data_IF_625554725296
#
_entry.id   IF_625554725296
#
_cell.length_a   1.000
_cell.length_b   1.000
_cell.length_c   1.000
_cell.angle_alpha   90.00
_cell.angle_beta   90.00
_cell.angle_gamma   90.00
#
_symmetry.space_group_name_H-M   'P 1'
#
loop_
_entity.id
_entity.type
_entity.pdbx_description
1 polymer ?
#
# COMPACT_ATOMS: atom_id res chain seq x y z
N UNK A 1 14.52 -5.35 -0.44
CA UNK A 1 15.64 -6.11 0.31
C UNK A 1 16.82 -5.70 0.76
N UNK A 2 17.46 -6.45 1.42
CA UNK A 2 19.01 -5.89 2.07
C UNK A 2 20.00 -6.62 1.21
N UNK A 3 20.80 -5.43 0.29
CA UNK A 3 22.09 -5.85 -0.33
C UNK A 3 23.01 -6.55 0.50
N UNK A 4 24.03 -7.38 0.07
CA UNK A 4 25.15 -7.92 1.08
C UNK A 4 25.34 -6.86 2.11
N UNK A 5 26.04 -7.14 3.21
CA UNK A 5 26.65 -6.57 3.88
C UNK A 5 27.44 -6.85 4.75
N UNK A 6 28.82 -5.62 3.83
CA UNK A 6 29.79 -5.61 4.06
C UNK A 6 30.60 -5.31 5.43
N UNK A 7 29.32 -4.07 6.12
CA UNK A 7 30.24 -3.53 7.27
C UNK A 7 29.68 -4.13 8.57
N UNK A 8 28.95 -5.91 8.71
CA UNK A 8 28.29 -6.58 10.04
C UNK A 8 29.98 -7.27 10.22
N UNK A 9 30.31 -7.01 11.49
CA UNK A 9 31.32 -7.87 12.28
C UNK A 9 30.43 -8.49 13.17
N UNK A 10 31.03 -9.82 13.85
CA UNK A 10 31.10 -10.56 15.08
C UNK A 10 32.14 -10.83 15.82
N UNK A 11 31.65 -10.68 17.34
CA UNK A 11 32.71 -11.17 18.05
C UNK A 11 31.92 -11.52 19.24
N UNK A 12 33.04 -13.06 19.66
CA UNK A 12 32.34 -13.99 20.43
C UNK A 12 33.74 -13.93 22.29
N UNK A 13 32.77 -14.32 23.34
CA UNK A 13 33.91 -14.11 23.58
C UNK A 13 34.25 -15.76 24.61
N UNK A 14 36.03 -15.59 24.54
CA UNK A 14 36.16 -17.24 24.73
C UNK A 14 36.17 -17.78 25.98
N UNK A 15 35.03 -18.66 26.01
CA UNK A 15 34.72 -19.43 27.54
C UNK A 15 33.47 -19.34 27.78
N UNK A 16 32.36 -18.38 27.11
CA UNK A 16 30.89 -18.50 26.77
C UNK A 16 30.29 -19.10 25.97
N UNK A 17 30.65 -20.06 25.27
CA UNK A 17 30.11 -20.43 24.08
C UNK A 17 30.96 -21.76 23.56
N UNK A 18 29.88 -22.90 23.33
CA UNK A 18 30.43 -24.02 22.76
C UNK A 18 31.34 -24.03 21.00
N UNK A 19 32.28 -24.24 20.69
CA UNK A 19 32.54 -24.21 19.71
C UNK A 19 32.02 -24.06 18.22
N UNK A 20 31.08 -25.00 18.33
CA UNK A 20 29.84 -24.80 16.87
C UNK A 20 29.45 -23.38 16.93
N UNK A 21 29.04 -22.24 17.52
CA UNK A 21 28.71 -21.06 17.90
C UNK A 21 29.55 -20.66 17.16
N UNK A 22 31.00 -20.42 17.17
CA UNK A 22 31.46 -19.71 16.39
C UNK A 22 32.07 -19.75 15.02
N UNK A 23 31.75 -21.29 14.85
CA UNK A 23 31.52 -21.98 13.02
C UNK A 23 30.51 -21.03 12.62
N UNK A 24 28.81 -21.22 13.27
CA UNK A 24 27.97 -21.20 12.89
C UNK A 24 27.48 -19.47 13.05
N UNK A 25 27.88 -18.33 13.25
CA UNK A 25 28.59 -17.09 13.26
C UNK A 25 29.25 -16.93 12.41
N UNK A 26 30.19 -17.66 11.88
CA UNK A 26 31.02 -17.12 10.70
C UNK A 26 30.63 -17.57 9.44
N UNK A 27 29.65 -18.51 9.33
CA UNK A 27 29.28 -18.86 7.97
C UNK A 27 27.83 -18.08 7.78
N UNK A 28 27.24 -16.95 8.89
CA UNK A 28 25.66 -16.62 8.74
C UNK A 28 27.17 -15.35 8.63
N UNK A 29 28.08 -14.95 9.02
CA UNK A 29 28.68 -13.52 8.47
C UNK A 29 28.96 -13.17 6.93
N UNK A 30 29.67 -14.90 6.61
CA UNK A 30 30.07 -14.86 5.38
C UNK A 30 28.49 -15.06 3.71
N UNK A 31 27.66 -15.67 4.81
CA UNK A 31 25.63 -15.61 4.25
C UNK A 31 25.70 -14.13 3.71
N UNK A 32 25.46 -13.21 5.07
CA UNK A 32 25.42 -11.91 5.21
C UNK A 32 26.26 -10.99 4.42
N UNK A 33 27.23 -11.02 4.19
CA UNK A 33 28.13 -10.49 3.07
C UNK A 33 28.28 -10.95 1.47
N UNK A 34 27.88 -12.03 1.32
CA UNK A 34 27.52 -12.45 -0.56
C UNK A 34 26.29 -12.67 -0.73
N UNK A 35 25.26 -12.73 0.08
CA UNK A 35 23.84 -12.63 0.01
C UNK A 35 23.15 -11.86 -0.15
N UNK A 36 21.86 -11.98 -0.96
CA UNK A 36 20.64 -10.90 -0.42
C UNK A 36 20.04 -11.64 0.80
N UNK A 37 19.24 -10.50 1.89
CA UNK A 37 18.76 -11.35 2.75
C UNK A 37 17.17 -10.15 2.89
N UNK A 38 16.33 -11.04 3.48
CA UNK A 38 15.17 -10.52 3.81
C UNK A 38 14.83 -10.85 4.95
N UNK A 39 14.49 -9.96 5.91
CA UNK A 39 13.98 -9.97 7.08
C UNK A 39 12.51 -9.68 6.95
N UNK A 40 11.57 -10.79 7.85
CA UNK A 40 10.49 -10.92 7.97
C UNK A 40 10.11 -10.35 9.56
N UNK A 41 8.89 -9.65 9.49
CA UNK A 41 8.71 -9.43 10.30
C UNK A 41 6.97 -9.84 10.85
N UNK A 42 6.55 -10.41 11.92
CA UNK A 42 5.63 -11.36 12.48
C UNK A 42 4.62 -9.89 13.24
N UNK A 43 3.95 -9.71 13.36
CA UNK A 43 3.28 -9.36 14.74
C UNK A 43 1.53 -10.53 14.62
N UNK A 44 1.60 -9.94 16.13
CA UNK A 44 0.19 -10.82 16.75
C UNK A 44 -0.66 -10.12 16.56
N UNK A 45 -0.89 -8.71 16.08
CA UNK A 45 -2.02 -8.24 15.66
C UNK A 45 -1.69 -6.92 14.97
N UNK A 46 -3.09 -6.49 14.16
CA UNK A 46 -2.65 -5.37 12.92
C UNK A 46 -2.41 -3.91 13.94
N UNK A 47 -2.76 -3.93 15.00
CA UNK A 47 -2.44 -2.65 15.74
C UNK A 47 -0.75 -2.20 16.05
N UNK A 48 -0.20 -3.78 16.57
CA UNK A 48 1.25 -3.87 16.78
C UNK A 48 2.18 -3.80 15.02
N UNK A 49 1.45 -4.16 14.29
CA UNK A 49 1.94 -4.36 12.65
C UNK A 49 1.75 -2.41 12.48
N UNK A 50 0.75 -1.99 12.41
CA UNK A 50 0.80 -0.29 12.64
C UNK A 50 1.38 0.38 13.71
N UNK A 51 1.85 -0.11 14.69
CA UNK A 51 2.92 0.51 15.64
C UNK A 51 3.92 0.55 14.66
N UNK A 52 4.37 -0.22 14.45
CA UNK A 52 5.91 -1.04 14.02
C UNK A 52 6.05 0.09 12.23
N UNK A 53 4.92 0.31 11.66
CA UNK A 53 5.11 0.94 10.35
C UNK A 53 5.06 2.45 10.79
N UNK A 54 4.76 3.07 11.69
CA UNK A 54 4.64 4.32 12.46
C UNK A 54 6.28 4.75 13.15
N UNK A 55 6.41 3.81 13.39
CA UNK A 55 7.79 4.07 14.46
C UNK A 55 9.09 3.62 13.41
N UNK A 56 8.35 3.01 12.03
CA UNK A 56 9.40 2.78 11.21
C UNK A 56 9.33 4.15 10.03
N UNK A 57 8.55 4.79 9.62
CA UNK A 57 7.92 5.69 8.38
C UNK A 57 7.71 6.79 9.14
N UNK A 58 7.49 6.74 10.04
CA UNK A 58 6.78 7.84 10.73
C UNK A 58 5.39 8.42 10.31
N UNK A 59 4.72 7.74 9.54
CA UNK A 59 3.31 7.36 8.79
C UNK A 59 2.89 6.94 10.23
N UNK A 60 1.45 7.29 10.56
CA UNK A 60 0.22 6.67 11.21
C UNK A 60 -0.72 6.02 10.47
N UNK A 61 -1.07 4.87 10.27
CA UNK A 61 -2.18 4.16 9.42
C UNK A 61 -3.75 4.75 10.09
N UNK A 62 -4.45 5.36 9.21
CA UNK A 62 -5.34 5.57 9.86
C UNK A 62 -6.66 4.89 9.06
N UNK A 63 -6.79 3.88 8.44
CA UNK A 63 -7.04 2.88 7.86
C UNK A 63 -6.86 1.71 6.74
N UNK A 64 -6.98 0.40 7.31
CA UNK A 64 -6.03 -1.04 7.09
C UNK A 64 -7.94 -1.91 6.69
N UNK A 65 -7.90 -2.27 5.16
CA UNK A 65 -9.38 -2.48 4.99
C UNK A 65 -8.92 -3.37 3.74
N UNK A 66 -9.68 -4.74 3.59
CA UNK A 66 -9.56 -5.09 2.40
C UNK A 66 -10.48 -4.61 1.19
N UNK A 67 -10.29 -4.55 0.07
CA UNK A 67 -11.50 -3.96 -1.22
C UNK A 67 -11.59 -5.11 -1.62
N UNK A 68 -12.42 -5.44 -2.16
CA UNK A 68 -13.07 -6.29 -3.01
C UNK A 68 -12.56 -6.21 -4.59
N UNK A 69 -13.15 -4.91 -4.71
CA UNK A 69 -12.48 -4.41 -6.09
C UNK A 69 -11.67 -3.42 -6.21
N UNK A 70 -10.96 -2.95 -7.07
CA UNK A 70 -10.36 -1.85 -6.87
C UNK A 70 -9.96 -1.45 -8.98
N UNK A 71 -10.80 -0.24 -9.07
CA UNK A 71 -10.85 -0.05 -10.07
C UNK A 71 -10.38 1.35 -10.87
N UNK A 72 -9.80 1.13 -12.02
CA UNK A 72 -9.13 2.43 -12.98
C UNK A 72 -9.99 2.85 -14.04
N UNK A 73 -11.05 4.38 -14.19
CA UNK A 73 -11.45 3.99 -15.16
C UNK A 73 -11.01 5.20 -16.21
N UNK A 74 -10.05 4.51 -16.93
CA UNK A 74 -8.90 5.24 -17.98
C UNK A 74 -9.92 5.90 -18.92
N UNK A 75 -9.99 7.42 -19.24
CA UNK A 75 -10.54 7.92 -20.56
C UNK A 75 -9.47 7.90 -22.04
N UNK A 76 -10.16 7.75 -22.55
CA UNK A 76 -9.14 7.67 -23.76
C UNK A 76 -9.45 9.01 -24.71
N UNK A 77 -8.50 9.82 -25.00
CA UNK A 77 -8.02 11.09 -25.88
C UNK A 77 -9.39 11.12 -26.84
N UNK A 78 -9.30 9.97 -28.02
CA UNK A 78 -9.99 9.69 -28.99
C UNK A 78 -11.14 8.79 -29.03
N UNK A 79 -11.46 8.25 -27.84
CA UNK A 79 -12.57 7.10 -28.28
C UNK A 79 -13.14 7.04 -27.14
N UNK A 80 -14.63 7.38 -27.19
CA UNK A 80 -15.55 7.13 -25.56
C UNK A 80 -15.91 5.91 -24.79
N UNK A 81 -15.06 4.87 -24.84
CA UNK A 81 -14.91 4.06 -24.29
C UNK A 81 -13.48 3.75 -23.41
N UNK A 82 -14.00 3.75 -21.80
CA UNK A 82 -13.15 3.52 -21.02
C UNK A 82 -12.43 2.09 -20.65
N UNK A 83 -11.30 2.22 -20.77
CA UNK A 83 -10.28 0.96 -20.32
C UNK A 83 -10.65 1.06 -18.87
N UNK A 84 -11.20 -0.05 -18.68
CA UNK A 84 -11.70 0.29 -17.17
C UNK A 84 -10.12 -1.14 -16.43
N UNK A 85 -9.43 -0.92 -15.65
CA UNK A 85 -8.18 -1.63 -15.34
C UNK A 85 -9.16 -1.94 -14.13
N UNK A 86 -9.20 -3.47 -13.50
CA UNK A 86 -9.32 -3.85 -12.06
C UNK A 86 -8.65 -4.82 -11.34
N UNK A 87 -8.24 -4.71 -10.38
CA UNK A 87 -7.97 -5.78 -9.58
C UNK A 87 -8.96 -6.41 -8.62
N UNK A 88 -8.89 -6.96 -8.23
CA UNK A 88 -9.49 -8.11 -6.85
C UNK A 88 -9.28 -7.91 -6.09
N UNK A 89 -9.44 -8.70 -5.06
CA UNK A 89 -8.85 -8.19 -3.51
C UNK A 89 -7.86 -7.49 -3.32
N UNK A 90 -7.97 -6.03 -2.68
CA UNK A 90 -7.14 -5.49 -3.14
C UNK A 90 -6.71 -5.23 -1.40
N UNK A 91 -5.79 -4.95 -0.71
CA UNK A 91 -5.33 -4.80 0.33
C UNK A 91 -5.22 -2.71 0.49
N UNK A 92 -5.70 -1.94 1.08
CA UNK A 92 -5.94 -0.50 0.89
C UNK A 92 -5.73 -0.27 2.50
N UNK A 93 -4.65 0.66 2.43
CA UNK A 93 -4.38 1.63 3.85
C UNK A 93 -4.23 3.06 3.72
N UNK A 94 -5.02 4.09 4.07
CA UNK A 94 -4.67 5.72 4.47
C UNK A 94 -3.95 5.49 5.25
N UNK A 95 -2.67 6.40 4.95
CA UNK A 95 -1.49 6.63 6.43
C UNK A 95 -1.25 8.44 6.26
N UNK A 96 -0.95 8.68 7.38
CA UNK A 96 -0.63 10.29 7.47
C UNK A 96 0.57 10.95 8.28
N UNK A 97 1.20 11.09 7.65
CA UNK A 97 2.06 12.41 8.64
C UNK A 97 1.75 13.46 8.62
N UNK A 98 2.17 14.64 9.97
CA UNK A 98 1.41 15.77 9.72
C UNK A 98 0.46 16.31 8.92
N UNK A 99 0.28 16.79 7.70
CA UNK A 99 -0.63 17.28 7.18
C UNK A 99 -0.95 16.73 5.57
N UNK A 100 0.15 16.05 5.30
CA UNK A 100 0.05 14.70 4.32
C UNK A 100 -0.72 13.28 4.72
N UNK A 101 -1.63 13.28 3.83
CA UNK A 101 -2.48 12.02 3.70
C UNK A 101 -2.04 11.18 2.59
N UNK A 102 -1.87 9.56 2.74
CA UNK A 102 -1.67 9.67 1.04
C UNK A 102 -2.83 7.35 1.30
N UNK A 103 -3.05 7.77 0.40
CA UNK A 103 -3.90 6.25 0.09
C UNK A 103 -2.83 5.42 -0.42
N UNK A 104 -2.37 4.14 0.17
CA UNK A 104 -1.65 2.87 -0.61
C UNK A 104 -2.58 2.14 -0.71
N UNK A 105 -2.34 1.14 -2.31
CA UNK A 105 -2.97 -0.18 -2.43
C UNK A 105 -1.90 -1.03 -3.07
N UNK A 106 -1.99 -2.09 -2.70
CA UNK A 106 -1.41 -3.63 -2.62
C UNK A 106 -2.27 -4.28 -3.35
N UNK A 107 -1.78 -5.07 -4.65
CA UNK A 107 -2.78 -5.61 -5.09
C UNK A 107 -1.94 -7.27 -5.40
N UNK A 108 -2.63 -7.89 -5.03
CA UNK A 108 -2.25 -9.45 -5.03
C UNK A 108 -1.89 -9.84 -6.53
N UNK A 109 -3.01 -9.76 -6.95
CA UNK A 109 -3.13 -10.65 -8.40
C UNK A 109 -3.99 -9.70 -9.96
N UNK A 110 -2.82 -8.63 -9.72
CA UNK A 110 -2.92 -7.34 -10.37
C UNK A 110 -2.21 -7.29 -11.64
N UNK A 111 -2.26 -7.18 -13.17
CA UNK A 111 -1.53 -7.55 -14.33
C UNK A 111 -0.57 -6.15 -14.57
N UNK A 112 -1.18 -5.13 -13.68
CA UNK A 112 -0.49 -3.87 -14.29
C UNK A 112 0.39 -3.30 -13.05
N UNK A 113 0.73 -4.22 -12.05
CA UNK A 113 1.55 -3.63 -10.74
C UNK A 113 1.26 -4.33 -9.75
N UNK A 114 1.96 -4.53 -8.74
CA UNK A 114 1.99 -4.96 -7.51
C UNK A 114 1.65 -3.99 -6.13
N UNK A 115 2.12 -2.68 -6.47
CA UNK A 115 1.29 -1.84 -5.67
C UNK A 115 1.35 -0.45 -6.38
N UNK A 116 0.52 0.07 -5.29
CA UNK A 116 0.75 2.08 -5.82
C UNK A 116 0.21 3.01 -4.77
N UNK A 117 1.06 4.00 -4.55
CA UNK A 117 0.45 4.82 -3.50
C UNK A 117 0.45 6.50 -4.45
N UNK A 118 -0.67 7.51 -3.63
CA UNK A 118 -0.63 8.47 -4.05
C UNK A 118 -1.11 9.62 -3.16
N UNK A 119 -0.98 10.74 -3.03
CA UNK A 119 -1.33 11.61 -1.94
C UNK A 119 -3.01 12.24 -2.26
N UNK A 120 -3.59 12.17 -1.13
CA UNK A 120 -5.32 12.92 -1.30
C UNK A 120 -4.85 14.06 -0.31
N UNK A 121 -5.76 15.02 -1.59
CA UNK A 121 -6.02 15.99 -0.88
C UNK A 121 -7.14 16.82 -0.55
N UNK A 122 -7.37 18.02 0.00
CA UNK A 122 -8.74 18.29 0.92
C UNK A 122 -9.74 18.95 -0.56
N UNK A 123 -8.95 19.27 -1.56
CA UNK A 123 -9.52 19.60 -2.37
C UNK A 123 -10.20 18.36 -3.40
N UNK A 124 -9.77 16.90 -3.24
CA UNK A 124 -9.67 16.09 -4.41
C UNK A 124 -11.67 15.40 -3.76
N UNK A 125 -12.57 14.87 -4.55
CA UNK A 125 -14.10 14.77 -4.64
C UNK A 125 -13.85 13.37 -4.66
N UNK A 126 -14.90 13.15 -3.48
CA UNK A 126 -14.96 11.70 -3.17
C UNK A 126 -16.65 11.39 -3.40
N UNK A 127 -16.89 10.33 -3.93
CA UNK A 127 -18.49 9.88 -4.49
C UNK A 127 -18.50 8.64 -3.57
N UNK A 128 -19.20 8.35 -2.98
CA UNK A 128 -20.50 6.67 -2.33
C UNK A 128 -21.33 6.76 -3.60
N UNK A 129 -21.17 5.22 -3.82
CA UNK A 129 -22.15 4.45 -4.87
C UNK A 129 -22.25 3.11 -4.30
N UNK A 130 -23.33 2.45 -4.86
CA UNK A 130 -23.67 1.39 -4.74
C UNK A 130 -23.81 0.30 -5.64
N UNK A 131 -22.85 -0.92 -5.86
CA UNK A 131 -22.93 -1.91 -7.03
C UNK A 131 -22.73 -3.24 -7.05
N UNK A 132 -24.10 -4.05 -7.55
CA UNK A 132 -24.14 -5.19 -7.09
C UNK A 132 -23.82 -5.93 -5.58
N UNK A 133 -25.02 -5.33 -4.73
CA UNK A 133 -24.86 -5.55 -3.20
C UNK A 133 -23.36 -5.30 -2.40
N UNK A 134 -22.37 -4.62 -3.55
CA UNK A 134 -21.11 -3.87 -2.74
C UNK A 134 -21.34 -2.18 -2.36
N UNK A 135 -20.83 -2.02 -1.28
CA UNK A 135 -20.55 -0.78 -1.01
C UNK A 135 -19.29 -0.10 -1.63
N UNK A 136 -19.65 1.09 -2.47
CA UNK A 136 -18.19 1.52 -3.48
C UNK A 136 -18.07 3.05 -3.38
N UNK A 137 -17.11 3.32 -3.05
CA UNK A 137 -16.55 4.97 -3.05
C UNK A 137 -15.93 5.12 -4.38
N UNK A 138 -15.81 6.33 -4.77
CA UNK A 138 -15.28 6.81 -6.10
C UNK A 138 -14.23 8.05 -5.71
N UNK A 139 -13.14 7.79 -6.43
CA UNK A 139 -12.21 9.13 -6.42
C UNK A 139 -12.28 9.52 -7.68
N UNK A 140 -13.08 11.32 -7.60
CA UNK A 140 -13.10 11.43 -8.81
C UNK A 140 -11.82 12.46 -9.63
N UNK A 141 -11.51 12.43 -10.36
CA UNK A 141 -10.37 13.05 -11.42
C UNK A 141 -9.01 12.66 -10.46
N UNK A 142 -8.80 11.80 -9.97
CA UNK A 142 -7.74 11.23 -9.12
C UNK A 142 -6.56 11.08 -9.53
N UNK A 143 -5.74 11.93 -9.15
CA UNK A 143 -4.53 12.45 -9.77
C UNK A 143 -2.98 11.18 -9.06
N UNK A 144 -2.56 10.34 -9.79
CA UNK A 144 -1.61 9.17 -9.15
C UNK A 144 -0.33 8.92 -10.00
N UNK A 145 0.43 7.92 -9.34
CA UNK A 145 1.33 7.57 -10.66
C UNK A 145 0.60 6.15 -10.99
N UNK A 146 0.96 5.97 -12.13
CA UNK A 146 1.00 4.27 -12.40
C UNK A 146 1.05 3.35 -11.74
N UNK A 147 1.22 2.34 -11.53
CA UNK A 147 1.39 1.38 -10.97
C UNK A 147 2.60 0.52 -11.79
N UNK A 148 3.92 0.38 -11.34
CA UNK A 148 4.98 0.21 -12.08
C UNK A 148 5.21 -1.26 -12.28
N UNK A 149 5.02 -1.14 -13.50
CA UNK A 149 5.04 -2.35 -14.70
C UNK A 149 6.41 -3.03 -14.94
N UNK A 150 6.90 -4.32 -15.19
CA UNK A 150 7.71 -5.00 -15.21
C UNK A 150 8.28 -4.41 -16.91
N UNK A 151 9.36 -4.11 -17.16
CA UNK A 151 9.87 -3.65 -18.57
C UNK A 151 9.93 -4.81 -19.74
N UNK A 152 8.91 -5.74 -19.55
CA UNK A 152 9.23 -6.63 -20.41
C UNK A 152 10.38 -7.58 -20.92
N UNK A 153 11.09 -7.21 -20.21
CA UNK A 153 12.79 -7.95 -19.91
C UNK A 153 13.48 -8.67 -19.17
N UNK A 154 12.44 -8.59 -17.64
CA UNK A 154 13.27 -9.44 -16.54
C UNK A 154 11.73 -9.48 -15.85
N UNK A 155 11.90 -10.86 -14.93
CA UNK A 155 10.05 -11.18 -14.42
C UNK A 155 10.00 -10.03 -13.12
N UNK A 156 8.90 -10.17 -12.67
CA UNK A 156 8.71 -9.57 -11.26
C UNK A 156 10.12 -9.05 -10.70
N UNK A 157 10.45 -8.03 -10.40
CA UNK A 157 11.55 -7.58 -9.62
C UNK A 157 11.22 -6.94 -8.44
N UNK A 158 11.88 -7.64 -7.53
CA UNK A 158 10.87 -6.95 -5.90
C UNK A 158 10.93 -5.82 -5.92
N UNK A 159 11.77 -4.78 -6.29
CA UNK A 159 11.52 -3.61 -6.31
C UNK A 159 10.16 -3.07 -6.48
N UNK A 160 9.47 -4.02 -7.52
CA UNK A 160 8.05 -3.73 -7.92
C UNK A 160 6.93 -3.79 -6.86
N UNK A 161 7.37 -3.90 -5.40
CA UNK A 161 6.58 -4.68 -4.52
C UNK A 161 6.46 -3.56 -3.26
N UNK A 162 7.10 -2.43 -3.87
CA UNK A 162 7.60 -1.39 -2.30
C UNK A 162 6.93 -0.24 -2.83
N UNK A 163 6.86 0.77 -2.10
CA UNK A 163 6.46 1.89 -2.16
C UNK A 163 6.96 2.75 -1.03
N UNK A 164 7.11 4.13 -1.79
CA UNK A 164 8.33 5.36 -0.96
C UNK A 164 6.92 6.21 -0.32
N UNK A 165 6.93 6.38 1.00
CA UNK A 165 6.42 7.45 1.33
C UNK A 165 6.66 8.84 1.76
N UNK A 166 8.29 8.84 1.25
CA UNK A 166 8.73 10.35 2.01
C UNK A 166 8.64 10.80 0.40
N UNK A 167 9.46 10.31 -0.76
CA UNK A 167 9.42 10.83 -1.97
C UNK A 167 8.01 10.19 -2.73
N UNK A 168 6.69 10.62 -2.38
CA UNK A 168 5.76 10.09 -3.61
C UNK A 168 6.21 10.06 -5.03
N UNK A 169 5.92 9.14 -6.21
CA UNK A 169 6.28 9.48 -7.42
C UNK A 169 5.16 10.99 -7.70
N UNK A 170 5.69 11.41 -8.69
CA UNK A 170 4.44 12.40 -9.62
C UNK A 170 3.73 12.29 -10.04
N UNK A 171 2.28 11.95 -9.89
CA UNK A 171 1.02 12.16 -10.51
C UNK A 171 1.53 12.51 -11.97
N UNK A 172 1.24 11.49 -12.82
CA UNK A 172 1.48 11.31 -14.79
C UNK A 172 -0.29 10.92 -15.22
N UNK A 173 -1.21 10.87 -14.13
CA UNK A 173 -2.52 10.15 -14.60
C UNK A 173 -3.30 11.11 -13.87
N UNK A 174 -4.54 10.99 -14.54
CA UNK A 174 -5.78 11.80 -13.46
C UNK A 174 -7.05 10.66 -14.14
N UNK A 175 -7.75 10.39 -13.25
CA UNK A 175 -8.45 9.31 -13.58
C UNK A 175 -9.51 8.59 -12.29
N UNK A 176 -10.61 8.32 -12.79
CA UNK A 176 -11.91 8.11 -11.64
C UNK A 176 -10.70 6.73 -11.17
N UNK A 177 -10.68 6.51 -9.94
CA UNK A 177 -11.06 5.44 -9.08
C UNK A 177 -11.91 5.27 -8.55
N UNK A 178 -12.22 3.74 -8.51
CA UNK A 178 -12.90 3.10 -7.38
C UNK A 178 -12.51 1.79 -6.89
N UNK A 179 -13.16 2.22 -5.37
CA UNK A 179 -13.36 0.93 -4.35
C UNK A 179 -14.35 0.41 -4.44
N UNK A 180 -14.60 -0.72 -4.01
CA UNK A 180 -16.13 -1.99 -4.01
C UNK A 180 -15.60 -2.89 -2.36
N UNK A 181 -15.94 -2.48 -1.53
CA UNK A 181 -16.16 -3.17 -0.57
C UNK A 181 -17.56 -4.34 -0.18
N UNK A 182 -17.02 -5.30 0.24
CA UNK A 182 -18.37 -6.07 0.63
C UNK A 182 -19.58 -5.81 2.24
N UNK A 183 -19.23 -5.07 2.23
CA UNK A 183 -20.12 -4.53 3.27
C UNK A 183 -19.38 -2.64 3.47
N UNK A 184 -20.66 -2.06 4.21
CA UNK A 184 -21.10 -0.66 4.25
C UNK A 184 -19.75 0.03 5.40
N UNK A 185 -19.82 -0.96 6.33
CA UNK A 185 -19.28 -0.49 7.41
C UNK A 185 -17.43 -0.06 7.34
N UNK A 186 -17.25 -0.81 6.46
CA UNK A 186 -15.66 -0.77 5.89
C UNK A 186 -15.45 0.47 4.78
N UNK A 187 -16.44 0.49 4.08
CA UNK A 187 -16.72 1.91 3.40
C UNK A 187 -16.65 3.69 4.14
N UNK A 188 -17.56 3.38 5.35
CA UNK A 188 -17.64 4.12 5.90
C UNK A 188 -16.62 4.58 6.64
N UNK A 189 -15.95 3.85 6.99
CA UNK A 189 -14.80 3.73 8.27
C UNK A 189 -13.43 4.50 7.12
N UNK A 190 -13.60 3.93 6.00
CA UNK A 190 -12.70 4.85 4.88
C UNK A 190 -13.10 6.52 4.64
N UNK A 191 -14.41 6.30 4.76
CA UNK A 191 -14.84 8.32 4.52
C UNK A 191 -14.28 8.65 5.57
N UNK A 192 -14.12 8.12 6.70
CA UNK A 192 -13.86 9.17 7.89
C UNK A 192 -12.80 9.73 7.87
N UNK A 193 -11.48 8.48 7.11
CA UNK A 193 -10.67 8.86 7.07
C UNK A 193 -9.67 9.81 5.52
N UNK A 194 -10.84 10.39 4.72
CA UNK A 194 -10.33 11.06 3.87
C UNK A 194 -10.60 12.87 3.65
N UNK A 195 -9.50 13.55 3.68
CA UNK A 195 -9.55 14.63 3.93
C UNK A 195 -10.21 15.68 3.31
N UNK A 196 -11.08 15.33 2.33
CA UNK A 196 -12.25 15.86 2.21
C UNK A 196 -13.57 15.47 2.15
N UNK A 197 -14.87 16.37 2.33
CA UNK A 197 -16.00 15.36 2.51
C UNK A 197 -16.86 14.77 1.37
N UNK A 198 -17.07 13.54 1.51
CA UNK A 198 -17.80 12.48 0.55
C UNK A 198 -19.12 12.76 0.38
N UNK A 199 -19.48 12.96 -0.80
CA UNK A 199 -20.98 12.91 -1.23
C UNK A 199 -21.46 11.97 -1.43
N UNK A 200 -22.49 11.51 -1.57
CA UNK A 200 -23.61 10.57 -1.87
C UNK A 200 -24.23 9.69 -0.70
N UNK A 201 -23.71 9.77 0.60
CA UNK A 201 -23.98 9.46 2.01
C UNK A 201 -25.68 9.72 2.15
N UNK A 202 -26.31 8.50 1.99
CA UNK A 202 -28.04 8.77 2.36
C UNK A 202 -27.99 9.89 3.48
N UNK A 203 -29.15 10.65 3.41
CA UNK A 203 -29.74 11.13 4.32
C UNK A 203 -29.89 10.52 5.71
N UNK A 204 -29.51 10.87 6.58
CA UNK A 204 -29.86 10.42 7.80
C UNK A 204 -29.32 11.40 9.20
N UNK A 205 -30.05 12.39 8.92
CA UNK A 205 -30.21 13.34 10.08
C UNK A 205 -31.80 14.42 9.58
N UNK A 206 -33.04 13.52 9.90
CA UNK A 206 -33.87 14.07 10.53
C UNK A 206 -35.14 12.78 11.25
N UNK A 207 -34.83 13.39 12.71
CA UNK A 207 -36.56 13.17 13.35
C UNK A 207 -36.65 11.62 13.74
N UNK A 208 -36.52 11.08 14.94
CA UNK A 208 -37.61 11.35 15.93
C UNK A 208 -36.65 10.77 17.41
#
# INVERSE_FOLDING_TARGET
>A
MRQPQFDMTAAVSDGSVGNDVLKDLTEMLQMLQTSQTIRTYSFPTLKELHNFQAALTGFTVLFDGLAAAFAISRRRMVVPIHKKWEAGWTRVQVVQQNSIIQLLAFFPDFHHGQCMNFVLKGTDVFETFSRSSKAGIKFVDAKFPLPRMSNGTDGPSDDMGFICLDMPDLPGEHDDISLLFENEAERDRLCQCLPAPVKGGSRSLRGK
#
